data_IF_510670409082
#
_entry.id   IF_510670409082
#
_cell.length_a   1.000
_cell.length_b   1.000
_cell.length_c   1.000
_cell.angle_alpha   90.00
_cell.angle_beta   90.00
_cell.angle_gamma   90.00
#
_symmetry.space_group_name_H-M   'P 1'
#
loop_
_entity.id
_entity.type
_entity.pdbx_description
1 polymer ?
#
# COMPACT_ATOMS: atom_id res chain seq x y z
N UNK A 1 4.77 -2.62 3.93
CA UNK A 1 3.72 -3.64 3.28
C UNK A 1 3.00 -2.44 1.71
N UNK A 2 3.37 -3.17 1.08
CA UNK A 2 3.43 -2.03 -0.19
C UNK A 2 1.81 -2.31 -0.74
N UNK A 3 1.21 -0.93 -0.71
CA UNK A 3 -0.38 -0.70 -0.68
C UNK A 3 -0.12 -1.65 -2.53
N UNK A 4 -1.09 -2.54 -2.60
CA UNK A 4 -1.13 -2.46 -4.04
C UNK A 4 -2.21 -2.00 -4.48
N UNK A 5 -1.85 -0.34 -4.84
CA UNK A 5 -2.72 0.06 -6.19
C UNK A 5 -2.50 -0.09 -7.69
N UNK A 6 -2.59 -1.30 -7.97
CA UNK A 6 -3.18 -2.16 -8.89
C UNK A 6 -4.31 -2.99 -8.79
N UNK A 7 -5.43 -2.31 -8.63
CA UNK A 7 -6.30 -3.02 -9.10
C UNK A 7 -6.32 -4.12 -10.56
N UNK A 8 -5.61 -4.75 -10.64
CA UNK A 8 -5.21 -5.82 -11.41
C UNK A 8 -7.16 -6.02 -12.09
N UNK A 9 -7.45 -5.88 -12.84
CA UNK A 9 -8.92 -6.35 -13.80
C UNK A 9 -8.33 -7.89 -14.12
N UNK A 10 -8.27 -8.45 -13.43
CA UNK A 10 -8.26 -9.87 -13.90
C UNK A 10 -9.68 -10.45 -14.28
N UNK A 11 -9.83 -10.52 -15.36
CA UNK A 11 -10.71 -11.31 -16.47
C UNK A 11 -10.71 -12.63 -16.24
N UNK A 12 -11.76 -12.95 -15.13
CA UNK A 12 -11.76 -14.37 -15.43
C UNK A 12 -13.07 -14.48 -16.13
N UNK A 13 -12.45 -14.63 -17.38
CA UNK A 13 -13.10 -15.71 -18.28
C UNK A 13 -13.96 -17.08 -17.74
N UNK A 14 -14.63 -17.02 -16.93
CA UNK A 14 -15.22 -18.38 -16.49
C UNK A 14 -15.98 -19.11 -17.69
N UNK A 15 -15.51 -20.39 -17.68
CA UNK A 15 -15.75 -21.84 -18.92
C UNK A 15 -17.23 -21.52 -18.22
N UNK A 16 -18.21 -21.90 -18.90
CA UNK A 16 -19.74 -22.64 -18.33
C UNK A 16 -19.37 -23.84 -18.05
N UNK A 17 -19.81 -24.37 -16.68
CA UNK A 17 -20.20 -25.20 -16.07
C UNK A 17 -21.75 -25.49 -15.47
N UNK A 18 -22.18 -26.03 -15.62
CA UNK A 18 -23.87 -26.45 -14.97
C UNK A 18 -24.00 -25.88 -13.71
N UNK A 19 -24.93 -25.31 -13.74
CA UNK A 19 -25.68 -24.67 -12.77
C UNK A 19 -25.93 -25.67 -11.37
N UNK A 20 -25.24 -25.85 -10.37
CA UNK A 20 -25.03 -26.35 -9.20
C UNK A 20 -25.69 -25.68 -8.68
N UNK A 21 -27.04 -25.79 -8.27
CA UNK A 21 -26.99 -25.27 -6.62
C UNK A 21 -25.91 -24.73 -5.67
N UNK A 22 -25.58 -24.43 -6.04
CA UNK A 22 -24.05 -23.59 -4.61
C UNK A 22 -24.58 -23.23 -3.18
N UNK A 23 -25.17 -24.12 -2.29
CA UNK A 23 -25.29 -24.03 -1.11
C UNK A 23 -24.13 -23.03 -0.64
N UNK A 24 -24.75 -21.90 0.30
CA UNK A 24 -23.53 -21.08 0.85
C UNK A 24 -22.49 -21.77 1.76
N UNK A 25 -21.39 -21.10 0.78
CA UNK A 25 -19.89 -22.34 2.10
C UNK A 25 -19.22 -21.07 2.06
N UNK A 26 -19.08 -21.58 3.58
CA UNK A 26 -18.22 -20.93 4.41
C UNK A 26 -16.76 -21.84 4.30
N UNK A 27 -16.23 -21.11 4.55
CA UNK A 27 -14.60 -21.45 4.79
C UNK A 27 -13.29 -20.75 5.66
N UNK A 28 -13.14 -21.51 5.96
CA UNK A 28 -11.93 -20.60 7.19
C UNK A 28 -10.13 -21.43 6.83
N UNK A 29 -9.75 -20.45 6.64
CA UNK A 29 -8.11 -20.71 6.69
C UNK A 29 -7.32 -20.05 7.28
N UNK A 30 -6.27 -20.48 8.88
CA UNK A 30 -5.69 -19.77 9.26
C UNK A 30 -4.07 -19.85 8.53
N UNK A 31 -3.44 -19.33 9.32
CA UNK A 31 -2.13 -19.10 8.71
C UNK A 31 -1.03 -18.66 9.98
N UNK A 32 -0.01 -19.27 9.94
CA UNK A 32 1.18 -18.84 11.07
C UNK A 32 2.36 -18.97 10.57
N UNK A 33 2.90 -17.40 11.08
CA UNK A 33 4.38 -17.75 10.36
C UNK A 33 5.42 -17.11 12.03
N UNK A 34 6.29 -17.57 11.93
CA UNK A 34 7.39 -17.47 12.94
C UNK A 34 8.53 -16.85 11.77
N UNK A 35 9.13 -15.46 11.96
CA UNK A 35 9.92 -14.99 11.75
C UNK A 35 11.53 -14.19 12.28
N UNK A 36 12.76 -14.28 11.95
CA UNK A 36 13.60 -13.89 12.77
C UNK A 36 14.48 -12.86 11.51
N UNK A 37 14.35 -11.30 11.76
CA UNK A 37 14.94 -10.57 10.97
C UNK A 37 16.04 -9.67 11.63
N UNK A 38 17.56 -9.25 10.86
CA UNK A 38 18.46 -8.96 11.30
C UNK A 38 18.11 -7.70 10.58
N UNK A 39 18.80 -6.14 11.13
CA UNK A 39 18.84 -5.31 10.50
C UNK A 39 19.96 -4.38 11.36
N UNK A 40 21.24 -3.55 10.59
CA UNK A 40 22.01 -3.42 10.69
C UNK A 40 21.71 -2.01 11.21
N UNK A 41 20.69 -1.48 9.98
CA UNK A 41 20.71 0.19 10.37
C UNK A 41 18.84 0.68 9.82
N UNK A 42 18.22 -0.20 11.14
CA UNK A 42 16.66 -0.07 11.30
C UNK A 42 16.22 1.62 10.85
N UNK A 43 16.68 2.43 11.78
CA UNK A 43 16.26 4.07 11.69
C UNK A 43 16.72 4.37 10.36
N UNK A 44 17.78 4.15 9.58
CA UNK A 44 18.20 4.42 8.62
C UNK A 44 19.06 6.12 8.98
N UNK A 45 19.41 5.58 10.16
CA UNK A 45 20.68 6.81 10.98
C UNK A 45 21.98 6.91 11.12
N UNK A 46 22.55 7.61 11.01
CA UNK A 46 24.07 7.89 11.18
C UNK A 46 24.46 7.28 12.30
N UNK A 47 24.77 6.48 12.77
CA UNK A 47 25.67 5.54 13.93
C UNK A 47 24.93 4.54 15.01
N UNK A 48 23.47 4.37 14.14
CA UNK A 48 22.64 3.38 14.94
C UNK A 48 23.18 2.07 15.09
N UNK A 49 22.80 1.10 15.81
CA UNK A 49 23.40 0.17 15.97
C UNK A 49 22.26 -0.98 15.22
N UNK A 50 23.07 -1.97 14.66
CA UNK A 50 21.59 -3.25 14.20
C UNK A 50 20.64 -3.83 15.43
N UNK A 51 19.84 -4.39 14.83
CA UNK A 51 18.75 -5.03 15.95
C UNK A 51 18.45 -6.18 15.60
N UNK A 52 18.35 -7.26 16.08
CA UNK A 52 17.52 -8.66 16.02
C UNK A 52 15.19 -8.29 16.38
N UNK A 53 15.20 -8.88 14.86
CA UNK A 53 14.11 -8.94 15.39
C UNK A 53 13.11 -10.45 15.75
N UNK A 54 12.23 -11.05 16.54
CA UNK A 54 11.51 -12.15 16.17
C UNK A 54 10.16 -11.60 16.40
N UNK A 55 9.49 -12.40 15.11
CA UNK A 55 7.69 -12.08 15.03
C UNK A 55 7.08 -13.41 15.15
N UNK A 56 6.24 -13.65 15.62
CA UNK A 56 4.83 -14.35 15.44
C UNK A 56 3.70 -14.08 15.05
N UNK A 57 3.36 -14.21 13.71
CA UNK A 57 2.12 -13.48 13.16
C UNK A 57 1.24 -14.51 12.87
N UNK A 58 -0.25 -14.58 13.28
CA UNK A 58 -1.58 -15.23 12.88
C UNK A 58 -2.42 -14.73 11.97
N UNK A 59 -2.75 -15.28 11.11
CA UNK A 59 -3.65 -14.36 10.14
C UNK A 59 -4.71 -15.70 10.37
N UNK A 60 -5.84 -15.18 9.56
CA UNK A 60 -7.18 -16.10 9.73
C UNK A 60 -7.84 -15.45 8.46
N UNK A 61 -8.15 -16.38 7.34
CA UNK A 61 -9.18 -15.81 6.64
C UNK A 61 -10.53 -16.66 6.49
N UNK A 62 -11.74 -15.93 7.07
CA UNK A 62 -13.17 -16.36 7.01
C UNK A 62 -13.71 -16.02 5.47
N UNK A 63 -14.38 -17.19 4.51
CA UNK A 63 -14.79 -16.74 3.61
C UNK A 63 -16.60 -16.98 3.53
N UNK A 64 -17.10 -16.42 3.02
CA UNK A 64 -18.54 -16.86 2.56
C UNK A 64 -19.09 -17.07 0.85
N UNK A 65 -19.15 -17.84 0.41
CA UNK A 65 -18.94 -17.43 -1.08
C UNK A 65 -20.84 -17.86 -1.61
N UNK A 66 -21.12 -17.25 -2.25
CA UNK A 66 -22.48 -17.60 -2.79
C UNK A 66 -22.58 -17.26 -4.43
N UNK A 67 -23.25 -17.77 -4.89
CA UNK A 67 -23.53 -17.26 -6.28
C UNK A 67 -23.01 -16.07 -6.88
N UNK A 68 -23.37 -15.04 -6.06
CA UNK A 68 -23.28 -13.51 -6.95
C UNK A 68 -22.70 -13.00 -5.95
N UNK A 69 -21.92 -13.24 -4.75
CA UNK A 69 -21.89 -12.40 -3.29
C UNK A 69 -20.32 -13.50 -2.44
N UNK A 70 -19.53 -12.67 -2.64
CA UNK A 70 -18.38 -13.40 -1.74
C UNK A 70 -18.41 -12.04 -0.17
N UNK A 71 -18.20 -12.65 0.82
CA UNK A 71 -17.78 -11.96 1.63
C UNK A 71 -16.45 -12.83 2.42
N UNK A 72 -15.71 -11.43 3.28
CA UNK A 72 -14.16 -12.19 3.62
C UNK A 72 -14.01 -11.27 4.82
N UNK A 73 -13.43 -11.91 5.74
CA UNK A 73 -13.14 -11.40 6.85
C UNK A 73 -11.37 -11.60 7.20
N UNK A 74 -10.51 -11.10 7.66
CA UNK A 74 -9.28 -11.30 7.57
C UNK A 74 -8.94 -10.81 9.29
N UNK A 75 -9.58 -11.18 9.95
CA UNK A 75 -8.00 -10.49 11.45
C UNK A 75 -6.96 -11.17 11.53
N UNK A 76 -5.89 -10.36 11.93
CA UNK A 76 -4.29 -10.40 11.96
C UNK A 76 -3.72 -9.63 12.90
N UNK A 77 -2.64 -10.85 13.74
CA UNK A 77 -1.80 -10.05 14.92
C UNK A 77 -0.40 -10.64 14.60
N UNK A 78 0.70 -9.27 14.84
CA UNK A 78 1.52 -9.74 15.13
C UNK A 78 2.05 -9.28 16.49
N UNK A 79 3.04 -10.53 16.94
CA UNK A 79 4.03 -10.15 18.53
C UNK A 79 5.38 -10.18 18.17
N UNK A 80 5.77 -9.07 18.36
CA UNK A 80 7.17 -8.63 17.91
C UNK A 80 7.89 -8.99 19.32
N UNK A 81 9.13 -9.00 18.93
CA UNK A 81 10.45 -9.20 20.05
C UNK A 81 11.66 -8.72 19.42
N UNK A 82 12.49 -7.42 19.71
CA UNK A 82 13.28 -6.85 19.35
C UNK A 82 14.52 -7.28 20.49
N UNK A 83 15.90 -7.59 20.02
CA UNK A 83 16.79 -7.49 20.94
C UNK A 83 17.17 -6.45 21.90
N UNK A 84 17.19 -5.32 21.31
CA UNK A 84 17.44 -3.97 21.65
C UNK A 84 16.36 -3.47 22.77
N UNK A 85 16.70 -3.08 23.77
CA UNK A 85 15.02 -2.71 25.06
C UNK A 85 14.70 -1.06 24.43
N UNK A 86 15.64 -0.62 23.48
CA UNK A 86 14.90 0.76 22.88
C UNK A 86 13.71 0.92 22.21
N UNK A 87 13.66 -0.20 21.53
CA UNK A 87 12.40 0.16 20.80
C UNK A 87 11.18 -0.78 21.46
N UNK A 88 11.61 -1.68 22.64
CA UNK A 88 10.17 -1.84 23.28
C UNK A 88 9.40 -3.40 22.68
N UNK A 89 8.67 -3.89 22.64
CA UNK A 89 7.69 -4.61 22.90
C UNK A 89 6.48 -3.70 21.37
N UNK A 90 6.56 -4.89 20.53
CA UNK A 90 5.93 -3.68 19.10
C UNK A 90 4.36 -5.19 18.55
N UNK A 91 3.25 -4.68 19.13
CA UNK A 91 2.17 -5.73 18.86
C UNK A 91 1.52 -5.11 17.98
N UNK A 92 1.88 -5.59 16.46
CA UNK A 92 0.04 -4.88 15.32
C UNK A 92 -0.98 -6.10 15.33
N UNK A 93 -1.60 -5.50 14.94
CA UNK A 93 -3.11 -5.87 14.85
C UNK A 93 -4.01 -5.50 13.87
N UNK A 94 -4.78 -5.95 12.72
CA UNK A 94 -5.35 -5.36 12.11
C UNK A 94 -7.08 -7.05 11.77
N UNK A 95 -7.65 -6.06 10.99
CA UNK A 95 -8.45 -6.55 10.50
C UNK A 95 -9.21 -5.87 9.38
N UNK A 96 -9.29 -7.04 8.28
CA UNK A 96 -9.88 -6.54 7.10
C UNK A 96 -10.91 -7.38 7.11
N UNK A 97 -12.15 -6.21 6.16
CA UNK A 97 -13.35 -7.19 5.14
C UNK A 97 -13.87 -6.44 3.72
N UNK A 98 -13.87 -7.83 3.29
CA UNK A 98 -14.02 -7.41 2.02
C UNK A 98 -15.56 -8.24 1.39
N UNK A 99 -16.02 -7.56 0.09
CA UNK A 99 -17.44 -7.52 -0.28
C UNK A 99 -16.83 -7.50 -1.63
N UNK A 100 -17.82 -8.22 -2.43
CA UNK A 100 -17.70 -8.53 -4.25
C UNK A 100 -19.07 -9.29 -4.69
N UNK A 101 -19.78 -8.25 -5.12
CA UNK A 101 -21.17 -8.32 -5.32
C UNK A 101 -21.03 -8.26 -7.06
N UNK A 102 -21.71 -9.75 -7.89
CA UNK A 102 -21.80 -9.77 -9.40
C UNK A 102 -23.34 -9.97 -9.98
N UNK A 103 -23.72 -8.92 -10.42
CA UNK A 103 -25.53 -8.79 -10.74
C UNK A 103 -24.71 -9.03 -12.36
N UNK A 104 -26.19 -8.95 -13.09
CA UNK A 104 -25.97 -9.54 -14.43
C UNK A 104 -25.00 -8.14 -15.42
N UNK A 105 -25.30 -6.66 -14.91
CA UNK A 105 -25.10 -5.67 -15.19
C UNK A 105 -23.80 -4.63 -14.69
N UNK A 106 -23.52 -5.30 -13.60
CA UNK A 106 -23.75 -4.60 -12.30
C UNK A 106 -22.12 -5.39 -11.38
N UNK A 107 -21.18 -4.69 -11.14
CA UNK A 107 -20.23 -5.19 -9.72
C UNK A 107 -19.78 -4.39 -8.91
N UNK A 108 -19.70 -4.91 -7.87
CA UNK A 108 -19.73 -4.01 -6.32
C UNK A 108 -18.69 -4.20 -5.82
N UNK A 109 -17.85 -3.83 -5.76
CA UNK A 109 -16.14 -4.37 -4.49
C UNK A 109 -16.23 -3.39 -3.45
N UNK A 110 -16.35 -3.62 -2.51
CA UNK A 110 -15.90 -3.00 -1.16
C UNK A 110 -15.00 -3.73 -0.31
N UNK A 111 -13.58 -2.78 0.01
CA UNK A 111 -13.02 -3.43 1.26
C UNK A 111 -12.67 -1.95 2.34
N UNK A 112 -12.70 -2.73 3.22
CA UNK A 112 -12.38 -1.89 4.77
C UNK A 112 -11.67 -2.87 5.51
N UNK A 113 -10.38 -1.61 6.20
CA UNK A 113 -9.25 -2.63 7.25
C UNK A 113 -9.31 -1.33 8.44
N UNK A 114 -9.11 -1.93 10.09
CA UNK A 114 -8.26 -1.08 10.50
C UNK A 114 -7.09 -1.76 10.90
N UNK A 115 -6.35 -1.25 11.41
CA UNK A 115 -4.99 -1.36 11.85
C UNK A 115 -4.57 -0.36 13.20
N UNK A 116 -3.50 -1.53 13.99
CA UNK A 116 -3.16 -0.76 14.84
C UNK A 116 -1.82 -1.21 15.04
N UNK A 117 -0.98 -0.09 14.50
CA UNK A 117 0.32 -0.58 14.39
C UNK A 117 1.85 0.44 14.68
N UNK A 118 2.80 -0.41 15.24
CA UNK A 118 3.86 0.80 15.62
C UNK A 118 4.67 1.26 14.00
N UNK A 119 5.03 2.26 14.53
CA UNK A 119 5.56 3.77 13.57
C UNK A 119 7.02 2.94 12.82
N UNK A 120 7.44 2.72 13.52
CA UNK A 120 8.53 2.09 13.03
C UNK A 120 8.68 1.16 12.41
N UNK A 121 7.46 0.13 11.74
CA UNK A 121 7.75 -0.49 11.07
C UNK A 121 6.79 -0.47 9.72
N UNK A 122 6.21 0.95 9.49
CA UNK A 122 4.88 1.19 8.85
C UNK A 122 5.68 2.64 8.16
N UNK A 123 6.22 3.53 8.74
CA UNK A 123 6.02 5.07 8.24
C UNK A 123 6.93 5.22 7.17
N UNK A 124 7.92 4.52 7.05
CA UNK A 124 9.46 4.76 6.35
C UNK A 124 8.88 4.28 5.33
N UNK A 125 7.85 3.56 4.62
CA UNK A 125 7.79 3.04 3.66
C UNK A 125 6.75 3.98 2.55
N UNK A 126 5.43 4.03 4.01
CA UNK A 126 4.43 5.09 3.49
C UNK A 126 4.49 6.39 3.40
N UNK A 127 5.63 6.98 4.79
CA UNK A 127 5.80 8.72 4.88
C UNK A 127 7.39 9.16 4.78
N UNK A 128 8.13 8.23 5.00
CA UNK A 128 9.38 8.18 5.35
C UNK A 128 10.13 9.30 6.42
N UNK A 129 9.23 9.11 7.43
CA UNK A 129 9.80 9.26 8.67
C UNK A 129 9.52 8.22 9.43
N UNK A 130 10.91 8.38 10.44
CA UNK A 130 11.09 7.09 11.05
C UNK A 130 11.24 7.62 12.64
N UNK A 131 11.49 8.94 12.95
CA UNK A 131 11.69 9.39 14.22
C UNK A 131 10.77 9.09 15.62
N UNK A 132 10.13 8.35 15.54
CA UNK A 132 8.98 7.98 16.60
C UNK A 132 8.60 6.89 16.87
N UNK A 133 9.05 6.11 17.65
CA UNK A 133 8.70 4.83 18.01
C UNK A 133 7.05 5.18 18.54
N UNK A 134 6.30 5.19 18.09
CA UNK A 134 4.68 5.42 18.61
C UNK A 134 3.61 4.75 18.00
N UNK A 135 2.24 4.63 18.26
CA UNK A 135 1.09 4.04 17.61
C UNK A 135 0.22 4.61 16.72
N UNK A 136 0.08 3.95 16.06
CA UNK A 136 -0.56 4.70 14.78
C UNK A 136 -1.85 3.41 14.60
N UNK A 137 -3.47 4.49 14.39
CA UNK A 137 -4.20 3.83 14.43
C UNK A 137 -4.45 4.28 12.37
N UNK A 138 -4.68 3.00 12.04
CA UNK A 138 -5.20 3.58 10.57
C UNK A 138 -6.20 2.95 10.26
N UNK A 139 -7.30 3.47 9.55
CA UNK A 139 -8.34 2.98 8.58
C UNK A 139 -7.94 3.25 7.11
N UNK A 140 -8.97 2.23 6.48
CA UNK A 140 -8.84 1.99 4.91
C UNK A 140 -10.29 1.82 4.83
N UNK A 141 -10.76 2.34 3.76
CA UNK A 141 -12.19 1.77 3.33
C UNK A 141 -11.79 2.17 1.44
N UNK A 142 -12.26 1.03 0.74
CA UNK A 142 -12.08 1.41 -0.51
C UNK A 142 -13.72 1.17 -1.77
N UNK A 143 -13.92 1.41 -2.21
CA UNK A 143 -15.19 1.03 -2.80
C UNK A 143 -15.19 1.04 -4.50
N UNK A 144 -15.53 0.15 -5.41
CA UNK A 144 -15.77 0.42 -6.52
C UNK A 144 -17.39 -0.54 -7.02
N UNK A 145 -17.54 0.44 -8.11
CA UNK A 145 -19.08 0.19 -8.48
C UNK A 145 -18.94 0.37 -10.12
N UNK A 146 -19.28 -0.96 -10.55
CA UNK A 146 -19.33 -0.83 -12.29
C UNK A 146 -20.67 -1.16 -13.05
N UNK A 147 -21.02 -0.97 -13.78
CA UNK A 147 -22.52 -0.70 -14.75
C UNK A 147 -22.18 -0.92 -16.23
N UNK A 148 -22.30 -1.77 -16.48
CA UNK A 148 -21.96 -2.20 -18.14
C UNK A 148 -23.28 -1.64 -18.71
N UNK A 149 -23.06 -0.55 -18.99
CA UNK A 149 -24.62 -0.03 -20.49
C UNK A 149 -24.87 -0.80 -21.67
N UNK A 150 -23.77 -1.38 -21.84
CA UNK A 150 -23.49 -2.44 -23.00
C UNK A 150 -22.21 -3.03 -23.22
N UNK A 151 -21.89 -4.20 -23.85
CA UNK A 151 -21.11 -4.56 -23.74
C UNK A 151 -19.49 -4.26 -23.94
N UNK A 152 -19.78 -2.87 -24.30
CA UNK A 152 -18.43 -2.09 -25.08
C UNK A 152 -18.36 -1.02 -23.65
N UNK A 153 -19.31 -0.68 -23.39
CA UNK A 153 -19.61 0.71 -22.35
C UNK A 153 -19.90 0.01 -21.13
N UNK A 154 -18.62 0.52 -19.78
CA UNK A 154 -18.78 0.32 -18.59
C UNK A 154 -19.05 1.80 -17.89
N UNK A 155 -19.91 2.49 -17.10
CA UNK A 155 -19.89 3.38 -16.17
C UNK A 155 -18.67 2.79 -15.10
N UNK A 156 -18.12 3.33 -14.43
CA UNK A 156 -17.59 2.77 -12.96
C UNK A 156 -17.05 4.29 -11.88
N UNK A 157 -17.43 3.97 -10.73
CA UNK A 157 -17.56 5.41 -9.71
C UNK A 157 -16.65 4.53 -8.95
N UNK A 158 -15.54 4.71 -8.14
CA UNK A 158 -14.13 4.90 -7.05
C UNK A 158 -14.59 6.05 -5.74
N UNK A 159 -14.20 4.76 -4.69
CA UNK A 159 -14.22 6.01 -4.03
C UNK A 159 -13.07 4.98 -2.71
N UNK A 160 -12.82 6.44 -2.30
CA UNK A 160 -11.03 5.75 -0.86
C UNK A 160 -11.67 6.40 0.24
N UNK A 161 -11.09 5.86 1.46
CA UNK A 161 -11.07 6.90 2.51
C UNK A 161 -9.56 6.32 3.38
N UNK A 162 -8.67 6.92 3.87
CA UNK A 162 -7.85 6.59 4.34
C UNK A 162 -7.71 7.78 5.95
N UNK A 163 -7.58 7.31 7.02
CA UNK A 163 -8.02 8.01 8.42
C UNK A 163 -6.45 7.26 9.09
N UNK A 164 -5.53 8.48 9.81
CA UNK A 164 -4.51 7.85 10.06
C UNK A 164 -4.62 8.75 11.79
N UNK A 165 -4.72 7.96 12.81
CA UNK A 165 -4.59 8.85 13.98
C UNK A 165 -3.42 8.33 15.16
N UNK A 166 -2.50 8.98 15.50
CA UNK A 166 -1.14 8.53 16.72
C UNK A 166 -1.56 8.69 17.56
N UNK A 167 -0.80 7.84 18.70
CA UNK A 167 -1.05 7.47 19.95
C UNK A 167 0.31 7.01 20.38
N UNK A 168 0.43 7.83 21.77
CA UNK A 168 1.92 7.88 22.85
C UNK A 168 2.46 8.89 23.41
N UNK A 169 3.54 9.53 23.25
CA UNK A 169 4.25 10.38 24.13
C UNK A 169 3.52 12.16 23.59
N UNK A 170 3.24 13.22 24.12
CA UNK A 170 2.85 14.30 23.60
C UNK A 170 3.46 14.55 22.51
N UNK A 171 5.17 14.25 22.55
CA UNK A 171 5.90 15.32 21.06
C UNK A 171 5.88 14.12 20.38
N UNK A 172 5.37 13.11 20.16
CA UNK A 172 5.02 12.36 19.05
C UNK A 172 3.64 12.79 18.29
N UNK A 173 2.70 13.18 18.99
CA UNK A 173 0.70 13.60 18.51
C UNK A 173 1.39 14.80 18.12
N UNK A 174 2.53 16.02 18.75
CA UNK A 174 2.45 17.11 18.34
C UNK A 174 3.15 17.38 17.04
N UNK A 175 3.83 16.01 16.57
CA UNK A 175 4.67 15.62 15.43
C UNK A 175 4.03 15.11 14.07
N UNK A 176 3.19 14.42 14.73
CA UNK A 176 2.18 13.18 13.59
C UNK A 176 0.80 13.91 13.93
N UNK A 177 0.41 14.54 13.35
CA UNK A 177 -0.87 15.12 13.64
C UNK A 177 -1.60 13.74 12.70
N UNK A 178 -2.95 13.67 13.16
CA UNK A 178 -4.20 12.86 12.95
C UNK A 178 -4.77 13.47 11.47
N UNK A 179 -4.90 12.68 10.74
CA UNK A 179 -5.70 13.01 9.23
C UNK A 179 -6.28 11.88 8.60
N UNK A 180 -7.45 12.87 7.76
CA UNK A 180 -8.63 12.24 7.31
C UNK A 180 -8.53 12.58 5.58
N UNK A 181 -7.98 11.26 4.55
CA UNK A 181 -8.43 11.65 3.60
C UNK A 181 -9.26 11.11 2.65
N UNK A 182 -10.02 11.59 1.64
CA UNK A 182 -10.95 10.72 1.01
C UNK A 182 -10.57 11.21 -0.57
N UNK A 183 -11.27 10.17 -1.50
CA UNK A 183 -10.83 9.97 -2.85
C UNK A 183 -12.14 9.93 -3.46
N UNK A 184 -12.12 10.36 -4.03
CA UNK A 184 -13.59 10.03 -5.16
C UNK A 184 -13.17 10.21 -6.69
N UNK A 185 -13.46 9.12 -7.97
CA UNK A 185 -13.00 8.64 -9.35
C UNK A 185 -14.51 8.24 -9.90
N UNK A 186 -15.08 8.77 -10.80
CA UNK A 186 -16.10 8.32 -11.83
C UNK A 186 -15.85 8.84 -13.17
N UNK A 187 -16.18 7.81 -14.06
CA UNK A 187 -16.10 7.75 -15.48
C UNK A 187 -16.47 6.96 -16.56
N UNK A 188 -16.14 6.97 -17.78
CA UNK A 188 -16.98 5.70 -18.60
C UNK A 188 -15.25 4.99 -19.30
N UNK A 189 -15.31 3.33 -18.90
CA UNK A 189 -14.86 2.60 -19.61
C UNK A 189 -14.90 2.18 -20.97
N UNK A 190 -14.21 2.29 -22.23
CA UNK A 190 -14.57 1.96 -23.55
C UNK A 190 -13.90 0.66 -24.07
N UNK A 191 -14.14 -0.48 -24.68
CA UNK A 191 -13.57 -1.65 -25.07
C UNK A 191 -13.47 -1.26 -26.49
N UNK A 192 -12.36 -1.01 -26.70
CA UNK A 192 -12.48 -0.49 -28.36
C UNK A 192 -12.56 -2.01 -29.22
N UNK A 193 -10.98 -2.79 -28.65
CA UNK A 193 -11.11 -3.82 -29.10
C UNK A 193 -11.02 -5.26 -28.18
N UNK A 194 -10.81 -6.31 -28.33
CA UNK A 194 -10.39 -7.25 -27.43
C UNK A 194 -8.37 -7.11 -26.48
N UNK A 195 -8.17 -6.25 -27.35
CA UNK A 195 -6.96 -5.82 -26.55
C UNK A 195 -6.80 -4.17 -26.45
N UNK A 196 -7.84 -3.53 -26.53
CA UNK A 196 -7.30 -2.42 -26.07
C UNK A 196 -9.13 -2.08 -25.46
N UNK A 197 -8.58 -1.21 -24.01
CA UNK A 197 -9.42 -0.83 -23.63
C UNK A 197 -9.00 0.83 -23.26
N UNK A 198 -10.15 2.07 -23.25
CA UNK A 198 -9.74 3.34 -22.99
C UNK A 198 -10.60 3.91 -21.93
N UNK A 199 -10.41 4.61 -20.67
CA UNK A 199 -11.28 5.24 -20.04
C UNK A 199 -11.03 7.05 -19.69
N UNK A 200 -12.06 7.19 -19.27
CA UNK A 200 -11.84 8.71 -19.03
C UNK A 200 -12.79 9.16 -17.77
N UNK A 201 -12.20 9.58 -16.79
CA UNK A 201 -13.08 10.60 -15.60
C UNK A 201 -12.54 11.17 -14.95
N UNK A 202 -13.41 11.92 -14.37
CA UNK A 202 -13.29 13.43 -13.20
C UNK A 202 -13.02 12.49 -11.80
N UNK A 203 -12.22 12.99 -11.13
CA UNK A 203 -11.48 12.79 -9.66
C UNK A 203 -11.56 13.81 -9.32
N UNK A 204 -11.86 13.15 -7.41
CA UNK A 204 -11.27 14.46 -6.50
C UNK A 204 -10.49 14.25 -5.41
N UNK A 205 -9.93 14.86 -4.58
CA UNK A 205 -9.31 14.39 -3.24
C UNK A 205 -9.46 15.41 -2.15
N UNK A 206 -9.89 15.20 -0.91
CA UNK A 206 -9.93 15.93 0.15
C UNK A 206 -8.93 15.37 1.48
N UNK A 207 -8.08 16.33 1.60
CA UNK A 207 -7.46 16.18 2.72
C UNK A 207 -7.78 16.94 4.02
N UNK A 208 -8.08 16.06 5.25
CA UNK A 208 -8.17 17.42 6.10
C UNK A 208 -6.98 16.62 7.66
N UNK A 209 -6.65 17.58 8.16
CA UNK A 209 -5.64 17.32 8.87
C UNK A 209 -5.82 18.43 10.52
N UNK A 210 -5.64 17.35 10.99
CA UNK A 210 -5.80 18.29 12.53
C UNK A 210 -4.78 19.27 12.49
N UNK A 211 -3.64 19.69 12.03
CA UNK A 211 -3.17 20.76 12.11
C UNK A 211 -3.58 21.94 11.34
N UNK A 212 -3.92 21.64 10.43
CA UNK A 212 -4.00 22.43 9.51
C UNK A 212 -5.66 23.23 9.78
N UNK A 213 -5.29 24.42 9.72
CA UNK A 213 -7.08 24.90 9.86
C UNK A 213 -7.74 25.17 9.00
N UNK A 214 -7.34 24.81 7.88
CA UNK A 214 -8.20 24.51 6.62
C UNK A 214 -8.03 22.91 5.84
N UNK A 215 -9.20 22.60 4.94
CA UNK A 215 -8.56 21.38 4.03
C UNK A 215 -8.09 21.46 2.93
N UNK A 216 -6.78 20.77 2.17
CA UNK A 216 -6.46 20.58 0.94
C UNK A 216 -7.03 20.09 0.39
N UNK A 217 -7.42 19.94 -0.91
CA UNK A 217 -8.13 19.14 -1.60
C UNK A 217 -7.62 19.60 -3.94
N UNK A 218 -7.45 18.25 -4.30
CA UNK A 218 -7.48 18.20 -5.54
C UNK A 218 -8.85 17.91 -5.96
N UNK A 219 -8.55 18.15 -7.50
CA UNK A 219 -10.09 18.10 -8.51
C UNK A 219 -9.15 18.09 -9.87
N UNK A 220 -9.41 16.63 -11.19
CA UNK A 220 -9.34 16.97 -11.95
C UNK A 220 -9.57 15.64 -13.07
N UNK A 221 -9.21 15.56 -14.33
CA UNK A 221 -9.46 14.62 -15.39
C UNK A 221 -8.46 13.71 -15.82
N UNK A 222 -8.43 12.52 -16.03
CA UNK A 222 -7.69 11.94 -16.09
C UNK A 222 -8.13 10.86 -17.27
N UNK A 223 -6.69 10.28 -17.86
CA UNK A 223 -7.33 9.36 -19.31
C UNK A 223 -6.63 7.98 -18.84
N UNK A 224 -6.86 7.18 -19.17
CA UNK A 224 -6.50 5.65 -18.89
C UNK A 224 -6.41 4.97 -20.71
N UNK A 225 -5.50 4.33 -20.99
CA UNK A 225 -5.35 3.22 -21.75
C UNK A 225 -4.67 1.88 -21.00
N UNK A 226 -5.59 0.65 -21.58
CA UNK A 226 -5.27 -0.65 -21.07
C UNK A 226 -4.93 -1.08 -22.19
N UNK A 227 -3.66 -2.06 -22.62
CA UNK A 227 -3.64 -3.05 -23.74
C UNK A 227 -2.76 -4.11 -23.24
N UNK A 228 -3.76 -4.66 -23.74
CA UNK A 228 -3.32 -6.59 -23.48
C UNK A 228 -3.00 -7.28 -24.56
N UNK A 229 -1.85 -7.26 -24.60
CA UNK A 229 -1.07 -7.70 -26.01
C UNK A 229 -1.46 -9.23 -25.98
N UNK A 230 -1.86 -9.95 -25.47
CA UNK A 230 -1.85 -11.43 -24.49
C UNK A 230 -2.02 -11.69 -23.16
N UNK A 231 -2.99 -13.08 -23.35
CA UNK A 231 -2.69 -13.22 -21.82
C UNK A 231 -1.58 -13.02 -20.65
N UNK A 232 -0.48 -13.48 -21.55
CA UNK A 232 0.72 -12.99 -20.93
C UNK A 232 1.26 -11.86 -20.49
N UNK A 233 0.85 -10.69 -21.41
CA UNK A 233 1.50 -9.16 -21.50
C UNK A 233 0.49 -8.31 -21.50
N UNK A 234 0.54 -7.59 -20.43
CA UNK A 234 -0.44 -6.39 -20.22
C UNK A 234 0.27 -4.90 -20.33
N UNK A 235 -0.18 -3.81 -20.50
CA UNK A 235 0.35 -2.54 -20.62
C UNK A 235 -0.62 -1.84 -20.02
N UNK A 236 -0.65 -0.85 -18.91
CA UNK A 236 -1.45 0.37 -18.48
C UNK A 236 -0.99 1.63 -18.60
N UNK A 237 -1.44 2.71 -18.99
CA UNK A 237 -0.82 3.93 -18.60
C UNK A 237 -2.54 5.16 -18.64
N UNK A 238 -2.25 5.23 -17.24
CA UNK A 238 -3.29 6.76 -16.83
C UNK A 238 -2.12 8.11 -16.95
N UNK A 239 -2.87 9.10 -17.28
CA UNK A 239 -2.31 10.14 -16.95
C UNK A 239 -3.91 11.27 -16.88
N UNK A 240 -3.30 12.12 -15.65
CA UNK A 240 -4.15 12.99 -15.04
C UNK A 240 -3.81 14.52 -15.07
N UNK A 241 -4.69 15.54 -14.96
CA UNK A 241 -4.42 16.64 -15.07
C UNK A 241 -5.33 17.57 -13.52
N UNK A 242 -4.72 17.87 -12.90
CA UNK A 242 -5.50 18.36 -11.89
C UNK A 242 -5.45 19.93 -11.25
N UNK A 243 -6.23 20.33 -11.00
CA UNK A 243 -6.10 21.46 -9.91
C UNK A 243 -6.08 21.84 -8.43
N UNK A 244 -5.13 21.67 -7.46
CA UNK A 244 -4.71 21.52 -6.26
C UNK A 244 -5.04 23.15 -5.54
N UNK A 245 -5.20 23.06 -4.13
CA UNK A 245 -5.33 24.13 -3.30
C UNK A 245 -5.00 22.95 -1.89
N UNK A 246 -3.97 23.77 -1.56
CA UNK A 246 -3.24 23.43 -0.42
C UNK A 246 -3.47 23.68 1.01
N UNK A 247 -4.17 23.61 1.86
CA UNK A 247 -3.98 24.14 3.29
C UNK A 247 -2.68 24.67 3.89
N UNK A 248 -2.43 25.83 4.28
CA UNK A 248 -1.39 26.25 5.14
C UNK A 248 -1.04 25.29 6.11
N UNK A 249 -0.41 24.96 7.07
CA UNK A 249 0.12 24.67 8.33
C UNK A 249 0.82 24.89 9.61
N UNK A 250 1.28 24.82 10.45
CA UNK A 250 1.74 25.69 11.46
C UNK A 250 2.31 24.72 12.37
N UNK A 251 3.74 24.24 12.21
CA UNK A 251 4.50 22.81 12.98
C UNK A 251 5.25 23.95 13.96
N UNK A 252 4.74 22.97 15.42
CA UNK A 252 6.25 23.13 16.41
C UNK A 252 7.28 22.02 16.12
N UNK A 253 8.65 22.98 15.77
CA UNK A 253 9.41 22.03 15.91
C UNK A 253 10.63 22.15 16.73
N UNK A 254 10.79 21.26 17.82
CA UNK A 254 12.03 21.13 18.79
C UNK A 254 13.09 20.83 18.18
N UNK A 255 14.26 21.41 18.07
CA UNK A 255 15.41 21.21 17.43
C UNK A 255 16.08 20.34 19.15
N UNK A 256 16.61 18.94 18.24
CA UNK A 256 17.72 18.50 19.75
C UNK A 256 18.71 19.08 20.38
N UNK A 257 18.48 19.53 21.70
CA UNK A 257 19.04 20.33 22.41
C UNK A 257 19.09 21.78 22.46
N UNK A 258 18.13 22.24 21.52
CA UNK A 258 17.79 23.26 22.27
C UNK A 258 16.45 23.62 23.04
N UNK A 259 16.34 24.65 23.93
CA UNK A 259 15.20 25.14 24.63
C UNK A 259 14.59 25.63 24.50
N UNK A 260 14.10 25.19 23.05
CA UNK A 260 13.26 26.27 22.49
C UNK A 260 11.76 25.49 21.50
N UNK A 261 11.09 25.88 20.82
CA UNK A 261 9.92 25.52 20.63
C UNK A 261 9.87 26.34 19.12
N UNK A 262 10.51 26.06 17.99
CA UNK A 262 10.44 26.56 16.66
C UNK A 262 9.27 26.69 15.69
N UNK A 263 8.48 27.69 15.60
CA UNK A 263 6.72 27.46 15.12
C UNK A 263 7.37 27.85 13.29
N UNK A 264 7.08 26.78 12.91
CA UNK A 264 7.38 26.86 11.64
C UNK A 264 5.98 26.55 10.97
N UNK A 265 5.83 28.09 10.07
CA UNK A 265 4.47 28.16 9.24
C UNK A 265 4.58 28.04 7.86
N UNK A 266 4.13 27.17 7.44
CA UNK A 266 3.87 26.90 5.92
C UNK A 266 2.36 27.05 5.10
N UNK A 267 2.67 27.95 4.12
CA UNK A 267 1.66 28.94 3.71
C UNK A 267 0.54 28.00 2.97
N UNK A 268 -0.71 28.19 2.77
CA UNK A 268 -1.14 27.52 1.67
C UNK A 268 -1.05 28.01 0.35
N UNK A 269 -1.31 27.29 -0.41
CA UNK A 269 -0.78 27.66 -1.95
C UNK A 269 -1.61 26.72 -3.16
N UNK A 270 -1.92 27.41 -4.24
CA UNK A 270 -2.49 26.70 -5.39
C UNK A 270 -1.80 26.88 -6.47
N UNK A 271 -2.32 25.55 -7.00
CA UNK A 271 -1.61 25.46 -8.53
C UNK A 271 -2.23 24.23 -9.32
N UNK A 272 -1.38 23.78 -10.16
CA UNK A 272 -1.96 22.65 -11.25
C UNK A 272 -0.84 21.30 -10.81
N UNK A 273 -1.35 20.25 -11.42
CA UNK A 273 -0.61 19.19 -10.65
C UNK A 273 -0.66 18.38 -11.99
N UNK A 274 0.11 17.56 -12.39
CA UNK A 274 -0.20 15.68 -13.06
C UNK A 274 -0.04 15.15 -12.34
N UNK A 275 -0.89 13.48 -12.63
CA UNK A 275 -0.89 12.23 -12.12
C UNK A 275 -0.64 11.68 -12.85
N UNK A 276 0.10 10.48 -12.61
CA UNK A 276 0.34 9.54 -13.93
C UNK A 276 0.49 8.44 -13.45
N UNK A 277 -0.12 7.12 -13.73
CA UNK A 277 0.18 5.51 -13.08
C UNK A 277 0.71 4.76 -14.70
N UNK A 278 1.80 4.04 -14.48
CA UNK A 278 1.77 3.05 -15.65
C UNK A 278 2.53 1.87 -15.21
N UNK A 279 1.83 0.68 -15.53
CA UNK A 279 2.12 -1.01 -15.51
C UNK A 279 2.58 -1.62 -16.80
N UNK A 280 3.19 -2.49 -16.29
CA UNK A 280 4.05 -3.35 -17.23
C UNK A 280 3.81 -4.91 -16.95
N UNK A 281 3.22 -5.80 -17.18
CA UNK A 281 3.16 -6.80 -16.81
C UNK A 281 3.06 -8.04 -17.97
N UNK A 282 4.07 -9.28 -17.25
CA UNK A 282 4.92 -10.10 -18.39
C UNK A 282 5.21 -10.86 -17.36
N UNK A 283 3.84 -12.22 -18.18
CA UNK A 283 4.10 -13.35 -17.55
C UNK A 283 4.70 -14.33 -18.35
N UNK A 284 6.09 -15.44 -18.03
CA UNK A 284 6.33 -16.33 -18.61
C UNK A 284 6.22 -17.89 -18.09
N UNK A 285 6.61 -18.88 -18.76
CA UNK A 285 6.50 -20.70 -18.39
C UNK A 285 6.66 -20.12 -17.07
N UNK A 286 8.01 -19.50 -16.42
CA UNK A 286 8.59 -20.01 -15.09
C UNK A 286 9.22 -18.71 -14.32
N UNK A 287 8.80 -17.94 -15.32
CA UNK A 287 9.27 -16.43 -14.72
C UNK A 287 8.13 -15.16 -15.04
N UNK A 288 7.45 -14.51 -13.95
CA UNK A 288 7.28 -13.65 -13.90
C UNK A 288 7.52 -12.09 -13.69
N UNK A 289 7.48 -11.07 -14.47
CA UNK A 289 7.86 -9.67 -14.29
C UNK A 289 6.91 -8.31 -14.26
N UNK A 290 7.45 -7.61 -13.42
CA UNK A 290 6.13 -6.56 -12.64
C UNK A 290 7.05 -5.47 -12.99
N UNK A 291 6.51 -3.93 -13.80
CA UNK A 291 7.08 -2.83 -12.95
C UNK A 291 5.37 -1.96 -13.19
N UNK A 292 5.97 -0.93 -12.33
CA UNK A 292 5.16 -0.69 -12.08
C UNK A 292 5.95 1.06 -11.42
N UNK A 293 5.00 2.16 -12.38
CA UNK A 293 5.09 3.87 -11.60
C UNK A 293 4.37 4.75 -11.75
N UNK A 294 4.37 5.43 -10.24
CA UNK A 294 3.24 6.31 -9.57
C UNK A 294 3.44 7.53 -9.79
N UNK A 295 2.79 8.90 -9.75
CA UNK A 295 3.25 10.05 -9.25
C UNK A 295 1.86 10.67 -9.38
N UNK A 296 1.85 11.16 -8.20
CA UNK A 296 0.92 11.60 -7.33
C UNK A 296 0.72 12.04 -6.22
N UNK A 297 -0.32 13.62 -6.17
CA UNK A 297 -0.67 13.71 -4.52
C UNK A 297 -1.09 12.76 -3.53
N UNK A 298 -0.15 12.72 -2.43
CA UNK A 298 -0.66 11.67 -1.63
C UNK A 298 -0.27 12.61 -0.12
N UNK A 299 -1.71 11.89 1.17
CA UNK A 299 -0.89 11.78 2.30
C UNK A 299 0.19 11.79 2.85
N UNK A 300 0.81 12.91 3.78
CA UNK A 300 2.31 12.77 4.18
C UNK A 300 2.03 12.22 6.02
N UNK A 301 2.95 11.71 6.91
CA UNK A 301 2.82 11.56 8.11
C UNK A 301 2.55 12.36 8.41
N UNK A 302 3.06 13.76 8.32
CA UNK A 302 2.74 15.03 9.42
C UNK A 302 1.41 16.29 9.15
N UNK A 303 0.67 15.36 8.15
CA UNK A 303 -0.84 15.74 7.76
C UNK A 303 -0.88 16.37 6.19
N UNK A 304 0.43 16.90 5.36
CA UNK A 304 0.49 17.45 4.58
C UNK A 304 0.30 16.67 3.29
N UNK A 305 -0.55 17.22 2.04
CA UNK A 305 0.25 16.74 0.76
C UNK A 305 1.22 16.64 0.18
N UNK A 306 1.73 15.62 -0.45
CA UNK A 306 3.38 15.32 -1.09
C UNK A 306 3.33 15.08 -2.27
N UNK A 307 3.89 15.59 -3.29
CA UNK A 307 4.04 14.83 -4.41
C UNK A 307 4.79 13.71 -4.40
N UNK A 308 4.21 12.65 -4.46
CA UNK A 308 5.00 11.33 -4.76
C UNK A 308 5.17 10.40 -5.65
N UNK A 309 6.77 10.15 -6.23
CA UNK A 309 6.59 9.22 -7.08
C UNK A 309 7.29 7.95 -6.23
N UNK A 310 6.69 6.85 -7.43
CA UNK A 310 6.79 5.64 -7.08
C UNK A 310 7.58 4.61 -7.97
N UNK A 311 8.75 3.81 -7.96
CA UNK A 311 8.56 3.00 -8.99
C UNK A 311 9.16 1.71 -8.50
N UNK A 312 8.72 0.89 -8.89
CA UNK A 312 8.50 -0.89 -8.15
C UNK A 312 8.88 -1.60 -9.17
N UNK A 313 9.88 -2.35 -9.82
CA UNK A 313 10.35 -3.20 -10.35
C UNK A 313 10.41 -5.18 -9.94
N UNK A 314 9.22 -6.00 -9.74
CA UNK A 314 9.50 -7.08 -9.16
C UNK A 314 9.63 -7.82 -10.35
N UNK A 315 10.54 -9.15 -9.89
CA UNK A 315 10.66 -10.59 -11.05
C UNK A 315 11.04 -11.42 -10.12
N UNK A 316 9.89 -12.84 -10.82
CA UNK A 316 10.09 -13.68 -9.77
C UNK A 316 10.37 -14.69 -10.98
N UNK A 317 11.08 -15.90 -9.93
CA UNK A 317 11.20 -17.11 -11.42
C UNK A 317 11.43 -18.59 -10.71
N UNK A 318 10.94 -19.26 -10.93
CA UNK A 318 10.40 -20.94 -10.42
C UNK A 318 11.91 -21.49 -10.97
N UNK A 319 12.36 -21.88 -9.98
CA UNK A 319 13.69 -22.31 -10.11
C UNK A 319 13.23 -23.98 -10.11
N UNK A 320 12.38 -24.55 -9.07
CA UNK A 320 11.74 -25.45 -9.55
C UNK A 320 10.62 -25.59 -8.95
N UNK A 321 9.80 -26.91 -8.85
CA UNK A 321 7.99 -26.70 -8.70
C UNK A 321 8.04 -26.87 -7.38
N UNK A 322 9.53 -26.83 -6.35
CA UNK A 322 8.83 -26.58 -4.67
C UNK A 322 9.76 -25.30 -4.13
N UNK A 323 10.58 -24.43 -5.27
CA UNK A 323 11.56 -23.65 -4.91
C UNK A 323 11.49 -22.08 -5.70
N UNK A 324 11.14 -21.33 -5.56
CA UNK A 324 10.99 -19.39 -5.86
C UNK A 324 11.93 -18.60 -5.90
N UNK A 325 12.36 -18.09 -6.76
CA UNK A 325 13.31 -16.62 -6.46
C UNK A 325 12.32 -15.71 -6.87
N UNK A 326 12.87 -14.62 -5.81
CA UNK A 326 11.93 -13.17 -6.41
C UNK A 326 12.90 -12.19 -6.16
N UNK A 327 12.96 -11.24 -6.62
CA UNK A 327 13.47 -9.97 -6.73
C UNK A 327 12.60 -8.48 -6.83
N UNK A 328 13.16 -7.76 -5.75
CA UNK A 328 12.52 -6.48 -5.84
C UNK A 328 13.18 -4.89 -5.63
N UNK A 329 12.85 -3.87 -6.68
CA UNK A 329 13.49 -2.96 -6.52
C UNK A 329 12.22 -2.18 -5.81
N UNK A 330 12.71 -0.91 -4.85
CA UNK A 330 11.38 -0.08 -4.88
C UNK A 330 12.16 1.25 -4.70
N UNK A 331 11.65 1.92 -5.36
CA UNK A 331 12.07 3.94 -5.38
C UNK A 331 11.16 4.72 -4.78
N UNK A 332 11.03 5.55 -3.60
CA UNK A 332 10.09 6.28 -3.49
C UNK A 332 11.18 7.71 -3.72
N UNK A 333 10.30 8.67 -4.35
CA UNK A 333 10.64 9.99 -3.73
C UNK A 333 9.44 10.88 -3.43
N UNK A 334 9.66 11.54 -2.32
CA UNK A 334 8.56 12.65 -1.94
C UNK A 334 8.91 14.12 -2.55
N UNK A 335 8.22 14.88 -2.78
CA UNK A 335 8.97 16.32 -2.83
C UNK A 335 7.45 17.19 -2.51
N UNK A 336 7.63 18.25 -2.53
CA UNK A 336 6.55 18.94 -1.83
C UNK A 336 5.94 19.58 -2.93
N UNK A 337 4.78 19.56 -2.73
CA UNK A 337 3.22 19.98 -4.06
C UNK A 337 3.16 21.42 -4.08
N UNK A 338 4.21 22.22 -3.05
CA UNK A 338 4.47 23.77 -4.03
C UNK A 338 5.82 24.32 -3.67
N UNK A 339 6.16 25.26 -4.31
CA UNK A 339 7.60 25.54 -4.50
C UNK A 339 8.09 26.15 -3.49
N UNK A 340 7.56 26.47 -2.67
CA UNK A 340 7.32 27.49 -1.30
C UNK A 340 7.88 26.99 0.22
N UNK A 341 7.67 25.28 -0.03
CA UNK A 341 7.83 24.92 1.25
C UNK A 341 8.75 23.90 1.21
N UNK A 342 10.12 24.62 2.30
CA UNK A 342 10.85 23.66 2.67
C UNK A 342 10.74 22.19 2.78
N UNK A 343 9.69 21.20 2.42
CA UNK A 343 10.61 19.82 2.52
C UNK A 343 11.48 19.06 2.07
N UNK A 344 12.42 18.77 2.77
CA UNK A 344 13.83 17.77 2.36
C UNK A 344 13.35 16.72 1.27
N UNK A 345 13.39 17.17 0.42
CA UNK A 345 13.74 16.22 -0.90
C UNK A 345 14.24 14.64 -0.15
N UNK A 346 12.82 14.09 -0.19
CA UNK A 346 13.25 12.49 0.78
C UNK A 346 13.16 11.32 -0.44
N UNK A 347 14.46 10.85 -0.62
CA UNK A 347 14.29 9.74 -1.29
C UNK A 347 14.17 8.37 -0.79
N UNK A 348 13.88 7.26 -0.86
CA UNK A 348 13.78 5.89 -0.10
C UNK A 348 14.31 4.94 -1.17
N UNK A 349 15.46 3.91 -1.19
CA UNK A 349 15.13 3.14 -2.25
C UNK A 349 15.71 1.77 -1.58
N UNK A 350 15.22 0.83 -2.18
CA UNK A 350 14.84 -0.43 -1.63
C UNK A 350 15.07 -1.52 -2.43
N UNK A 351 16.41 -2.07 -2.21
CA UNK A 351 16.20 -3.88 -2.59
C UNK A 351 16.43 -5.14 -2.40
N UNK A 352 15.53 -6.26 -2.72
CA UNK A 352 15.32 -7.12 -1.91
C UNK A 352 15.08 -8.66 -2.71
N UNK A 353 15.78 -9.85 -2.30
CA UNK A 353 15.84 -10.84 -2.81
C UNK A 353 15.16 -12.11 -2.31
N UNK A 354 14.54 -12.94 -2.31
CA UNK A 354 13.73 -13.91 -1.48
C UNK A 354 14.07 -15.02 -2.28
N UNK A 355 14.20 -16.12 -1.53
CA UNK A 355 14.41 -17.54 -2.11
C UNK A 355 13.43 -18.35 -1.38
N UNK A 356 12.29 -18.82 -1.92
CA UNK A 356 10.72 -19.45 -1.09
C UNK A 356 10.54 -20.46 -1.48
N UNK A 357 10.64 -21.91 -0.55
CA UNK A 357 11.04 -22.71 -0.46
C UNK A 357 9.56 -23.76 0.11
N UNK A 358 9.21 -24.50 -0.86
CA UNK A 358 7.62 -25.11 -0.23
C UNK A 358 8.06 -26.62 0.29
N UNK A 359 8.13 -26.49 1.77
CA UNK A 359 8.94 -27.71 2.50
C UNK A 359 7.51 -28.70 2.33
N UNK A 360 6.80 -28.69 1.54
CA UNK A 360 5.44 -29.56 1.49
C UNK A 360 4.37 -28.73 1.12
N UNK A 361 2.84 -29.19 1.73
CA UNK A 361 1.63 -28.86 0.96
C UNK A 361 1.23 -27.99 2.12
N UNK A 362 1.62 -27.83 3.10
CA UNK A 362 1.13 -26.42 4.49
C UNK A 362 2.34 -25.75 4.42
N UNK A 363 4.12 -26.36 4.69
CA UNK A 363 4.71 -25.61 4.98
C UNK A 363 5.64 -24.98 3.67
N UNK A 364 6.36 -23.69 4.07
CA UNK A 364 6.92 -22.65 3.45
C UNK A 364 7.65 -22.03 3.75
N UNK A 365 8.99 -22.01 4.25
CA UNK A 365 10.83 -21.52 4.31
C UNK A 365 10.61 -20.55 3.02
N UNK A 366 11.13 -19.36 3.53
CA UNK A 366 11.20 -18.07 3.09
C UNK A 366 12.55 -17.40 3.73
N UNK A 367 13.28 -17.28 2.79
CA UNK A 367 15.17 -16.27 3.13
C UNK A 367 15.04 -14.99 2.05
N UNK A 368 15.37 -14.11 2.88
CA UNK A 368 15.01 -12.70 2.59
C UNK A 368 16.64 -12.20 2.52
N UNK A 369 17.13 -11.39 1.64
CA UNK A 369 18.48 -10.45 2.08
C UNK A 369 18.12 -9.24 1.49
N UNK A 370 18.52 -8.02 1.55
CA UNK A 370 18.84 -7.12 0.96
C UNK A 370 19.09 -5.77 1.76
N UNK A 371 19.14 -4.29 0.71
CA UNK A 371 19.40 -3.54 1.32
C UNK A 371 18.86 -2.40 1.05
N UNK A 372 18.42 -1.24 1.78
CA UNK A 372 17.75 0.15 2.04
C UNK A 372 18.77 1.05 1.93
N UNK A 373 17.96 2.32 1.13
CA UNK A 373 19.10 3.80 1.19
C UNK A 373 18.46 4.54 1.42
N UNK A 374 18.66 5.97 2.28
CA UNK A 374 17.89 6.90 2.29
C UNK A 374 18.91 8.12 2.47
N UNK A 375 19.26 9.27 2.37
CA UNK A 375 19.84 10.57 3.05
C UNK A 375 18.54 11.08 4.19
N UNK A 376 19.28 11.21 5.78
CA UNK A 376 18.65 11.63 6.56
C UNK A 376 18.49 13.08 6.30
N UNK A 377 17.44 14.09 7.23
CA UNK A 377 16.52 14.59 7.12
C UNK A 377 18.02 15.84 7.10
N UNK A 378 17.72 16.95 6.08
CA UNK A 378 18.83 18.09 6.35
C UNK A 378 20.55 17.40 5.68
N UNK A 379 20.73 16.44 5.44
CA UNK A 379 21.83 16.00 4.76
C UNK A 379 21.94 15.42 3.63
N UNK A 380 23.16 15.53 2.85
CA UNK A 380 23.72 14.91 1.40
C UNK A 380 24.43 13.65 1.83
N UNK A 381 24.48 13.24 3.17
CA UNK A 381 24.89 11.81 3.27
C UNK A 381 24.20 10.74 2.90
N UNK A 382 23.81 9.84 2.03
CA UNK A 382 23.28 8.82 2.30
C UNK A 382 23.68 7.77 3.13
N UNK A 383 23.04 7.33 3.83
CA UNK A 383 22.99 6.18 4.47
C UNK A 383 22.32 5.23 4.19
N UNK A 384 22.88 3.86 4.70
CA UNK A 384 22.51 2.62 4.06
C UNK A 384 22.32 1.31 5.34
N UNK A 385 21.41 0.55 5.23
CA UNK A 385 20.93 -0.73 5.78
C UNK A 385 21.39 -1.86 5.13
N UNK A 386 21.07 -2.57 6.25
CA UNK A 386 21.47 -4.41 5.36
C UNK A 386 20.44 -5.50 6.33
N UNK A 387 19.75 -5.71 5.83
CA UNK A 387 18.60 -6.43 6.06
C UNK A 387 18.84 -8.06 5.69
N UNK A 388 18.69 -9.09 6.34
CA UNK A 388 18.66 -10.41 6.23
C UNK A 388 17.17 -10.90 6.98
N UNK A 389 16.34 -11.91 6.57
CA UNK A 389 15.21 -12.65 7.14
C UNK A 389 15.23 -13.83 6.98
N UNK A 390 14.56 -14.40 7.95
CA UNK A 390 14.08 -16.22 7.61
C UNK A 390 12.66 -16.09 8.01
N UNK A 391 11.69 -16.56 6.98
CA UNK A 391 10.46 -16.95 7.86
C UNK A 391 10.04 -18.65 7.54
N UNK A 392 9.37 -18.84 8.62
CA UNK A 392 8.88 -20.24 8.23
C UNK A 392 7.19 -19.67 8.38
N UNK A 393 6.65 -20.30 7.23
CA UNK A 393 5.08 -20.24 7.54
C UNK A 393 4.33 -21.47 7.29
N UNK A 394 3.21 -21.76 8.41
CA UNK A 394 2.15 -23.01 8.45
C UNK A 394 1.17 -22.76 8.13
N UNK A 395 0.49 -22.99 6.73
CA UNK A 395 -1.07 -22.73 6.24
C UNK A 395 -1.50 -24.46 6.48
N UNK A 396 -2.28 -24.48 7.39
CA UNK A 396 -3.22 -25.88 7.16
C UNK A 396 -4.34 -25.67 6.37
N UNK A 397 -4.96 -27.08 5.90
CA UNK A 397 -5.71 -27.01 4.83
C UNK A 397 -6.65 -26.30 5.46
N UNK A 398 -7.48 -25.22 4.85
CA UNK A 398 -8.77 -24.64 5.12
C UNK A 398 -9.85 -25.83 5.30
N UNK A 399 -10.82 -25.36 6.16
CA UNK A 399 -11.62 -25.93 6.76
C UNK A 399 -13.17 -25.58 6.24
N UNK A 400 -13.88 -26.17 5.52
CA UNK A 400 -14.77 -25.69 4.97
C UNK A 400 -16.66 -26.24 5.45
N UNK A 401 -17.56 -25.75 5.11
CA UNK A 401 -18.66 -25.89 5.87
C UNK A 401 -19.64 -25.86 4.72
N UNK A 402 -20.67 -26.58 4.15
CA UNK A 402 -21.45 -25.93 3.18
C UNK A 402 -23.02 -26.15 4.08
N UNK A 403 -24.25 -25.62 3.76
CA UNK A 403 -25.01 -26.13 4.18
C UNK A 403 -26.16 -26.01 3.16
#
# INVERSE_FOLDING_TARGET
>A
MAYPTAIGCGCLLGAGGAAHLHAAEWSLQPLFSWSTDFDDNRELEPGTAGSEQAILSADFRLQRAMENLQLSLEPHVDVRRYSDSIYGPGNDRSVAAGLSWTGERSQLTFNASIADQNTLTTELLETGLIDTNTRRRLELANGELDLSRTEKHLFFTQLSYLGSAYSGNQQAEEQLPGYKYASAASGERFVLSEHYTFSVSAFGDLLHSEQAGDSSHEAGLQAEINYAHSELTSFDLQVGESRRSLAGATYNVTEPGQAGVIRLTVPGSSGTGTNISASFNRNFELSSVQLNYTRSLVPYGNGLLVERQQATAAAKHSLSPVLDADFTILRVQNSNATVQARVDRRFYENALVGLNWKMGETWTLRSEAGTSWSPPIGSDVTVREWRAALTVTWKPNPTSMSR
#
